data_IF_960204705995
#
_entry.id   IF_960204705995
#
_cell.length_a   1.000
_cell.length_b   1.000
_cell.length_c   1.000
_cell.angle_alpha   90.00
_cell.angle_beta   90.00
_cell.angle_gamma   90.00
#
_symmetry.space_group_name_H-M   'P 1'
#
loop_
_entity.id
_entity.type
_entity.pdbx_description
1 polymer ?
#
# COMPACT_ATOMS: atom_id res chain seq x y z
N UNK A 1 -3.74 -27.00 -32.46
CA UNK A 1 -3.09 -26.88 -30.94
C UNK A 1 -2.69 -25.58 -31.01
N UNK A 2 -2.67 -24.41 -30.37
CA UNK A 2 -2.10 -22.70 -30.46
C UNK A 2 -1.15 -23.33 -29.16
N UNK A 3 -0.05 -22.64 -29.90
CA UNK A 3 1.07 -22.61 -29.01
C UNK A 3 1.03 -21.12 -28.76
N UNK A 4 1.76 -20.46 -27.74
CA UNK A 4 2.43 -19.10 -27.41
C UNK A 4 3.99 -19.18 -27.51
N UNK A 5 4.35 -18.17 -28.56
CA UNK A 5 5.94 -18.24 -28.78
C UNK A 5 6.01 -17.46 -27.51
N UNK A 6 6.65 -17.90 -26.52
CA UNK A 6 7.08 -16.61 -25.20
C UNK A 6 8.23 -17.44 -24.72
N UNK A 7 9.06 -16.13 -25.29
CA UNK A 7 10.78 -16.54 -24.65
C UNK A 7 10.45 -16.34 -22.93
N UNK A 8 10.96 -17.34 -22.24
CA UNK A 8 11.34 -17.14 -20.85
C UNK A 8 12.40 -16.03 -20.41
N UNK A 9 12.71 -14.91 -19.79
CA UNK A 9 13.52 -14.06 -19.57
C UNK A 9 13.90 -14.09 -18.32
N UNK A 10 13.21 -14.36 -17.39
CA UNK A 10 13.27 -14.48 -15.59
C UNK A 10 11.98 -15.79 -15.37
N UNK A 11 12.76 -16.27 -14.22
CA UNK A 11 11.72 -17.15 -13.37
C UNK A 11 11.99 -16.94 -12.07
N UNK A 12 11.17 -16.67 -11.54
CA UNK A 12 11.23 -16.51 -9.63
C UNK A 12 10.74 -17.79 -9.08
N UNK A 13 11.52 -18.77 -8.38
CA UNK A 13 11.24 -19.85 -8.34
C UNK A 13 10.17 -19.93 -6.55
N UNK A 14 8.96 -20.33 -6.30
CA UNK A 14 8.37 -20.36 -5.39
C UNK A 14 7.40 -21.60 -5.22
N UNK A 15 8.09 -22.85 -5.45
CA UNK A 15 7.87 -24.22 -5.70
C UNK A 15 6.50 -24.39 -6.59
N UNK A 16 5.20 -24.74 -6.26
CA UNK A 16 4.40 -24.48 -7.26
C UNK A 16 4.14 -23.41 -7.62
N UNK A 17 4.10 -22.65 -7.17
CA UNK A 17 3.62 -20.76 -7.60
C UNK A 17 4.90 -20.33 -7.63
N UNK A 18 5.48 -20.87 -8.55
CA UNK A 18 6.69 -19.86 -9.70
C UNK A 18 5.99 -18.36 -10.29
N UNK A 19 6.66 -17.63 -10.65
CA UNK A 19 6.03 -16.46 -11.28
C UNK A 19 7.79 -16.36 -12.16
N UNK A 20 7.18 -16.38 -13.74
CA UNK A 20 8.02 -16.18 -14.65
C UNK A 20 7.76 -14.64 -15.44
N UNK A 21 8.64 -14.00 -15.79
CA UNK A 21 8.51 -12.94 -17.19
C UNK A 21 8.96 -13.73 -18.18
N UNK A 22 8.05 -13.37 -19.55
CA UNK A 22 7.68 -13.69 -20.92
C UNK A 22 8.40 -12.87 -21.58
N UNK A 23 8.94 -12.91 -22.56
CA UNK A 23 8.82 -12.01 -23.89
C UNK A 23 7.90 -12.98 -24.75
N UNK A 24 6.38 -11.95 -25.18
CA UNK A 24 5.71 -12.62 -26.38
C UNK A 24 6.54 -12.04 -27.70
N UNK A 25 7.14 -13.04 -28.50
CA UNK A 25 7.50 -12.83 -29.57
C UNK A 25 6.45 -12.29 -30.71
N UNK A 26 5.26 -12.24 -30.55
CA UNK A 26 4.66 -12.07 -31.91
C UNK A 26 3.75 -10.91 -31.25
N UNK A 27 4.03 -10.33 -30.02
CA UNK A 27 3.21 -8.87 -29.71
C UNK A 27 4.18 -7.74 -29.76
N UNK A 28 5.71 -8.14 -28.93
CA UNK A 28 6.48 -7.46 -28.80
C UNK A 28 6.87 -7.17 -27.29
N UNK A 29 5.99 -7.87 -26.55
CA UNK A 29 5.92 -7.27 -24.95
C UNK A 29 5.99 -7.98 -24.09
N UNK A 30 6.86 -7.63 -22.90
CA UNK A 30 6.57 -8.96 -22.01
C UNK A 30 5.03 -9.06 -21.11
N UNK A 31 5.17 -10.19 -20.27
CA UNK A 31 3.95 -10.77 -19.80
C UNK A 31 4.32 -11.18 -18.30
N UNK A 32 3.71 -11.41 -17.51
CA UNK A 32 3.79 -12.16 -16.47
C UNK A 32 3.16 -13.61 -16.34
N UNK A 33 3.61 -14.89 -16.01
CA UNK A 33 3.02 -15.74 -16.02
C UNK A 33 3.09 -16.25 -14.28
N UNK A 34 1.96 -16.60 -13.76
CA UNK A 34 1.78 -17.10 -12.76
C UNK A 34 0.69 -18.08 -12.26
N UNK A 35 2.47 -18.88 -11.73
CA UNK A 35 1.00 -20.61 -11.36
C UNK A 35 0.89 -20.70 -9.79
N UNK A 36 -0.82 -21.27 -10.34
CA UNK A 36 -1.28 -21.06 -8.98
C UNK A 36 -1.62 -22.87 -8.44
N UNK A 37 -1.82 -23.34 -7.62
CA UNK A 37 -2.48 -24.62 -8.10
C UNK A 37 -3.26 -24.83 -6.94
N UNK A 38 -4.12 -25.15 -7.55
CA UNK A 38 -5.74 -25.54 -7.74
C UNK A 38 -6.18 -26.51 -7.20
N UNK A 39 -5.40 -27.63 -6.55
CA UNK A 39 -6.00 -29.21 -6.06
C UNK A 39 -6.28 -28.59 -4.68
N UNK A 40 -5.73 -28.26 -4.04
CA UNK A 40 -6.63 -27.81 -2.39
C UNK A 40 -7.91 -26.79 -2.69
N UNK A 41 -8.20 -26.30 -3.60
CA UNK A 41 -9.74 -25.28 -3.40
C UNK A 41 -10.44 -26.38 -3.89
N UNK A 42 -11.60 -26.67 -2.89
CA UNK A 42 -12.93 -27.11 -2.95
C UNK A 42 -13.43 -26.10 -3.52
N UNK A 43 -14.49 -26.40 -4.54
CA UNK A 43 -14.86 -25.75 -5.91
C UNK A 43 -15.42 -24.62 -5.17
N UNK A 44 -15.18 -23.20 -4.51
CA UNK A 44 -15.72 -22.37 -4.30
C UNK A 44 -15.02 -21.66 -3.13
N UNK A 45 -13.75 -21.96 -2.70
CA UNK A 45 -13.50 -21.29 -1.35
C UNK A 45 -12.28 -20.20 -1.72
N UNK A 46 -11.43 -21.04 -3.03
CA UNK A 46 -10.37 -20.00 -3.25
C UNK A 46 -9.94 -19.38 -4.36
N UNK A 47 -10.73 -19.71 -5.54
CA UNK A 47 -10.53 -18.45 -6.53
C UNK A 47 -12.03 -18.33 -7.28
N UNK A 48 -12.48 -17.11 -7.31
CA UNK A 48 -13.57 -17.02 -7.95
C UNK A 48 -12.97 -17.48 -9.72
N UNK A 49 -14.12 -17.99 -9.89
CA UNK A 49 -14.39 -18.35 -11.30
C UNK A 49 -13.54 -17.75 -12.47
N UNK A 50 -12.37 -18.37 -13.16
CA UNK A 50 -11.82 -17.83 -14.36
C UNK A 50 -12.40 -17.24 -15.35
N UNK A 51 -13.64 -17.22 -15.01
CA UNK A 51 -14.39 -16.55 -16.54
C UNK A 51 -14.71 -14.86 -15.38
N UNK A 52 -14.79 -15.08 -14.02
CA UNK A 52 -15.14 -13.61 -13.30
C UNK A 52 -14.06 -13.02 -13.63
N UNK A 53 -12.89 -13.59 -13.14
CA UNK A 53 -11.50 -13.17 -12.84
C UNK A 53 -11.21 -12.20 -14.11
N UNK A 54 -11.51 -12.73 -15.40
CA UNK A 54 -11.11 -12.33 -17.25
C UNK A 54 -12.06 -11.26 -16.88
N UNK A 55 -13.21 -11.28 -16.35
CA UNK A 55 -14.82 -10.55 -16.54
C UNK A 55 -14.32 -8.79 -16.06
N UNK A 56 -12.98 -9.29 -15.13
CA UNK A 56 -12.45 -7.82 -14.40
C UNK A 56 -11.95 -6.49 -15.05
N UNK A 57 -12.66 -5.97 -16.17
CA UNK A 57 -11.94 -4.61 -16.55
C UNK A 57 -12.04 -3.60 -15.88
N UNK A 58 -10.50 -2.81 -15.27
CA UNK A 58 -10.88 -1.49 -14.45
C UNK A 58 -9.47 -1.25 -14.66
N UNK A 59 -9.09 0.10 -14.77
CA UNK A 59 -8.12 0.97 -15.16
C UNK A 59 -7.07 0.58 -13.82
N UNK A 60 -7.46 0.23 -12.97
CA UNK A 60 -6.77 -0.12 -11.11
C UNK A 60 -7.08 -1.45 -10.40
N UNK A 61 -6.97 -2.18 -11.76
CA UNK A 61 -6.70 -4.01 -11.71
C UNK A 61 -6.14 -3.91 -12.88
N UNK A 62 -5.47 -5.08 -12.47
CA UNK A 62 -4.47 -5.81 -13.08
C UNK A 62 -5.28 -6.92 -14.06
N UNK A 63 -5.22 -6.81 -15.47
CA UNK A 63 -5.80 -7.46 -16.03
C UNK A 63 -5.77 -9.11 -16.37
N UNK A 64 -6.13 -9.95 -16.65
CA UNK A 64 -6.00 -11.17 -16.56
C UNK A 64 -6.11 -11.25 -17.92
N UNK A 65 -4.93 -11.69 -19.14
CA UNK A 65 -4.65 -11.39 -20.11
C UNK A 65 -5.26 -13.28 -20.78
N UNK A 66 -5.06 -14.26 -19.99
CA UNK A 66 -5.25 -15.50 -20.50
C UNK A 66 -4.98 -16.74 -18.98
N UNK A 67 -5.59 -17.70 -19.20
CA UNK A 67 -5.60 -18.60 -18.31
C UNK A 67 -5.77 -19.71 -18.64
N UNK A 68 -4.50 -21.04 -18.00
CA UNK A 68 -3.77 -22.14 -19.12
C UNK A 68 -3.76 -23.23 -18.00
N UNK A 69 -4.32 -24.52 -18.13
CA UNK A 69 -3.61 -25.84 -17.22
C UNK A 69 -2.50 -25.98 -17.88
N UNK A 70 -1.40 -26.22 -16.36
CA UNK A 70 -0.27 -26.65 -16.93
C UNK A 70 -0.18 -27.73 -16.85
N UNK A 71 0.62 -28.56 -18.09
CA UNK A 71 0.53 -29.78 -18.02
C UNK A 71 1.95 -30.26 -17.54
N UNK A 72 2.23 -31.74 -17.10
CA UNK A 72 3.05 -32.54 -16.45
C UNK A 72 3.13 -32.50 -14.94
N UNK A 73 2.02 -32.04 -14.22
CA UNK A 73 1.65 -32.63 -12.88
C UNK A 73 0.54 -33.23 -12.96
N UNK A 74 0.87 -34.34 -11.95
CA UNK A 74 -0.48 -35.78 -11.71
C UNK A 74 -1.26 -35.10 -10.83
N UNK A 75 -2.59 -35.48 -10.74
CA UNK A 75 -3.56 -36.13 -9.76
C UNK A 75 -2.89 -36.43 -8.43
N UNK A 76 -3.43 -35.59 -7.90
CA UNK A 76 -4.52 -34.52 -7.56
C UNK A 76 -4.17 -33.39 -7.73
N UNK A 77 -2.71 -32.89 -7.94
CA UNK A 77 -2.50 -31.76 -8.57
C UNK A 77 -2.70 -31.00 -9.60
N UNK A 78 -3.35 -29.76 -9.76
CA UNK A 78 -3.87 -28.99 -10.73
C UNK A 78 -3.62 -27.77 -10.91
N UNK A 79 -2.05 -27.02 -11.87
CA UNK A 79 -1.78 -25.95 -11.78
C UNK A 79 -2.43 -25.27 -13.26
N UNK A 80 -2.48 -24.23 -12.45
CA UNK A 80 -2.90 -23.39 -13.57
C UNK A 80 -2.31 -21.55 -13.80
N UNK A 81 -1.74 -21.52 -15.00
CA UNK A 81 -0.77 -20.58 -15.37
C UNK A 81 -1.72 -18.98 -15.63
N UNK A 82 -1.50 -18.51 -14.99
CA UNK A 82 -2.49 -17.11 -15.29
C UNK A 82 -1.45 -16.00 -15.69
N UNK A 83 -1.68 -15.51 -16.85
CA UNK A 83 -0.98 -15.04 -17.65
C UNK A 83 -1.28 -13.69 -17.80
N UNK A 84 -0.40 -11.97 -16.91
CA UNK A 84 -0.94 -10.74 -16.99
C UNK A 84 0.06 -9.80 -17.33
N UNK A 85 0.06 -8.56 -17.89
CA UNK A 85 0.60 -7.75 -18.63
C UNK A 85 2.16 -7.21 -17.26
N UNK A 86 3.59 -7.05 -18.22
CA UNK A 86 4.48 -6.98 -17.20
C UNK A 86 4.71 -5.42 -17.01
N UNK A 87 4.67 -4.83 -15.77
CA UNK A 87 5.26 -3.81 -15.24
C UNK A 87 6.56 -3.57 -14.75
N UNK A 88 7.14 -2.89 -15.42
CA UNK A 88 8.58 -2.65 -15.86
C UNK A 88 9.15 -1.89 -14.25
N UNK A 89 8.14 -0.93 -13.43
CA UNK A 89 8.48 -0.15 -12.27
C UNK A 89 8.53 -1.37 -11.16
N UNK A 90 7.53 -2.20 -11.17
CA UNK A 90 7.27 -2.87 -10.16
C UNK A 90 6.23 -2.73 -9.56
N UNK A 91 6.06 -3.21 -8.04
CA UNK A 91 5.59 -2.83 -7.12
C UNK A 91 5.94 -1.66 -6.10
N UNK A 92 5.10 -1.26 -5.11
CA UNK A 92 5.24 -0.49 -4.21
C UNK A 92 6.66 -0.94 -3.40
N UNK A 93 6.11 -2.12 -3.10
CA UNK A 93 7.62 -2.88 -2.23
C UNK A 93 8.97 -3.14 -2.98
N UNK A 94 8.72 -3.01 -4.28
CA UNK A 94 10.22 -3.17 -5.23
C UNK A 94 10.52 -1.52 -5.73
N UNK A 95 10.31 -0.48 -5.42
CA UNK A 95 10.32 0.65 -5.37
C UNK A 95 11.00 0.88 -4.11
N UNK A 96 10.34 1.02 -2.94
CA UNK A 96 10.55 1.55 -1.80
C UNK A 96 12.38 0.46 -1.38
N UNK A 97 12.04 -1.21 -1.71
CA UNK A 97 13.65 -1.66 -1.35
C UNK A 97 14.74 -1.21 -2.37
N UNK A 98 14.28 0.10 -3.84
CA UNK A 98 15.04 0.11 -4.88
C UNK A 98 15.40 1.96 -3.84
N UNK A 99 15.02 2.14 -2.71
CA UNK A 99 15.15 3.40 -1.89
C UNK A 99 14.64 4.52 -2.74
N UNK A 100 13.31 4.32 -3.31
CA UNK A 100 12.52 5.40 -3.33
C UNK A 100 11.64 5.69 -2.78
N UNK A 101 11.66 7.12 -2.80
CA UNK A 101 10.49 7.79 -1.48
C UNK A 101 9.27 8.76 -2.27
N UNK A 102 8.38 8.61 -1.69
CA UNK A 102 7.16 9.52 -2.43
C UNK A 102 6.59 10.14 -1.16
N UNK A 103 6.52 11.75 -2.59
CA UNK A 103 5.96 12.82 -1.61
C UNK A 103 4.13 12.18 -1.11
N UNK A 104 3.90 13.44 -0.40
CA UNK A 104 2.50 13.07 0.02
C UNK A 104 1.43 13.03 -0.77
N UNK A 105 1.50 13.63 -1.67
CA UNK A 105 0.59 13.84 -3.17
C UNK A 105 0.35 12.57 -3.99
N UNK A 106 1.80 11.79 -3.79
CA UNK A 106 2.14 10.93 -5.13
C UNK A 106 1.76 9.25 -4.13
N UNK A 107 1.88 9.24 -2.52
CA UNK A 107 1.35 8.27 -1.90
C UNK A 107 -0.52 7.94 -1.66
N UNK A 108 -0.68 9.18 -1.72
CA UNK A 108 -2.40 9.86 -1.20
C UNK A 108 -2.51 9.07 -3.32
N UNK A 109 -2.22 9.68 -4.16
CA UNK A 109 -2.84 9.47 -5.52
C UNK A 109 -2.61 7.51 -5.95
N UNK A 110 -1.57 7.17 -5.48
CA UNK A 110 -1.33 5.81 -5.79
C UNK A 110 -2.34 5.03 -4.90
N UNK A 111 -2.46 5.13 -3.47
CA UNK A 111 -3.62 4.71 -2.52
C UNK A 111 -4.91 5.17 -3.05
N UNK A 112 -5.09 5.90 -3.68
CA UNK A 112 -6.66 6.56 -4.37
C UNK A 112 -7.06 5.74 -5.45
N UNK A 113 -6.08 5.26 -6.40
CA UNK A 113 -5.68 4.19 -7.90
C UNK A 113 -6.22 3.15 -7.26
N UNK A 114 -5.02 2.56 -6.01
CA UNK A 114 -5.41 0.97 -5.47
C UNK A 114 -6.78 1.14 -4.69
N UNK A 115 -7.64 1.99 -4.02
CA UNK A 115 -9.04 2.07 -3.39
C UNK A 115 -10.13 1.88 -4.35
N UNK A 116 -9.55 2.20 -5.74
CA UNK A 116 -10.62 2.31 -6.75
C UNK A 116 -10.94 1.14 -7.40
N UNK A 117 -9.57 0.28 -7.42
CA UNK A 117 -8.84 -0.98 -8.12
C UNK A 117 -10.06 -1.94 -6.98
N UNK A 118 -9.95 -1.67 -5.75
CA UNK A 118 -10.74 -2.35 -4.65
C UNK A 118 -12.24 -2.66 -4.48
N UNK A 119 -12.26 -1.05 -4.43
CA UNK A 119 -13.72 -0.91 -4.97
C UNK A 119 -14.89 -1.54 -6.26
N UNK A 120 -13.99 -1.69 -6.96
CA UNK A 120 -14.28 -2.04 -8.26
C UNK A 120 -14.71 -3.99 -7.69
N UNK A 121 -13.73 -4.49 -6.99
CA UNK A 121 -13.60 -5.89 -6.74
C UNK A 121 -14.82 -6.08 -5.66
N UNK A 122 -14.97 -5.08 -4.60
CA UNK A 122 -16.04 -5.33 -3.76
C UNK A 122 -17.30 -4.84 -4.22
N UNK A 123 -17.88 -4.22 -4.66
CA UNK A 123 -19.00 -3.82 -5.04
C UNK A 123 -19.53 -3.93 -6.70
N UNK A 124 -18.76 -3.94 -7.55
CA UNK A 124 -19.05 -4.98 -8.98
C UNK A 124 -19.07 -6.36 -8.49
N UNK A 125 -18.35 -7.03 -8.34
CA UNK A 125 -17.94 -8.26 -8.71
C UNK A 125 -17.74 -9.38 -7.11
N UNK A 126 -18.37 -8.56 -6.26
CA UNK A 126 -18.25 -9.06 -4.85
C UNK A 126 -17.48 -9.61 -4.60
N UNK A 127 -15.97 -9.41 -4.57
CA UNK A 127 -14.90 -10.35 -4.07
C UNK A 127 -14.29 -9.52 -3.01
N UNK A 128 -13.57 -10.09 -2.04
CA UNK A 128 -12.70 -10.09 -1.41
C UNK A 128 -11.27 -10.15 -1.58
N UNK A 129 -10.43 -9.48 -1.51
CA UNK A 129 -9.02 -9.47 -2.01
C UNK A 129 -8.35 -10.85 -1.23
N UNK A 130 -8.23 -10.70 0.11
CA UNK A 130 -7.72 -11.23 0.88
C UNK A 130 -6.00 -11.54 1.21
N UNK A 131 -5.02 -10.51 0.61
CA UNK A 131 -4.03 -10.21 0.08
C UNK A 131 -3.64 -9.13 -0.30
N UNK A 132 -4.08 -8.19 -0.08
CA UNK A 132 -3.69 -6.22 -0.03
C UNK A 132 -2.70 -5.96 0.67
N UNK A 133 -1.39 -6.10 -0.17
CA UNK A 133 0.15 -5.89 0.27
C UNK A 133 0.63 -4.34 -0.10
N UNK A 134 1.78 -3.85 -0.20
CA UNK A 134 2.35 -3.29 -1.45
C UNK A 134 2.96 -3.89 -1.89
N UNK A 135 3.67 -4.93 -2.23
CA UNK A 135 3.94 -6.31 -3.17
C UNK A 135 3.15 -6.35 -4.54
N UNK A 136 1.54 -6.25 -3.70
CA UNK A 136 0.65 -6.81 -5.01
C UNK A 136 -0.10 -5.60 -5.00
N UNK A 137 0.78 -4.31 -4.93
CA UNK A 137 0.42 -2.58 -5.95
C UNK A 137 0.86 -2.43 -6.64
N UNK A 138 1.02 -2.54 -8.24
CA UNK A 138 1.74 -2.45 -9.55
C UNK A 138 1.45 -0.83 -9.75
N UNK A 139 3.28 -0.29 -9.95
CA UNK A 139 3.02 1.20 -10.03
C UNK A 139 3.87 1.09 -11.40
N UNK A 140 2.72 1.65 -12.56
CA UNK A 140 2.92 1.92 -13.57
C UNK A 140 3.44 3.17 -13.85
N UNK A 141 4.16 4.15 -14.79
CA UNK A 141 5.22 5.66 -15.06
C UNK A 141 3.56 6.29 -14.45
N UNK A 142 2.51 6.62 -14.88
CA UNK A 142 1.16 7.48 -14.25
C UNK A 142 1.37 6.41 -12.84
N UNK A 143 1.56 7.60 -11.61
CA UNK A 143 1.02 6.39 -10.96
C UNK A 143 -0.14 6.63 -10.47
N UNK A 144 -1.06 8.21 -11.03
CA UNK A 144 -2.54 8.01 -10.72
C UNK A 144 -3.58 6.47 -11.25
N UNK A 145 -2.90 5.55 -11.87
CA UNK A 145 -3.13 4.38 -12.40
C UNK A 145 -2.48 3.36 -11.47
N UNK A 146 -2.10 3.00 -10.74
CA UNK A 146 -1.72 2.01 -10.05
C UNK A 146 -2.66 0.65 -9.84
N UNK A 147 -2.39 -0.10 -9.89
CA UNK A 147 -2.96 -1.52 -9.77
C UNK A 147 -2.83 -2.46 -8.80
N UNK A 148 -4.23 -2.74 -8.41
CA UNK A 148 -4.55 -3.94 -7.47
C UNK A 148 -4.06 -5.20 -8.42
N UNK A 149 -3.31 -6.02 -8.18
CA UNK A 149 -2.47 -7.45 -8.45
C UNK A 149 -2.59 -8.64 -7.64
N UNK A 150 -2.54 -9.63 -8.51
CA UNK A 150 -2.47 -11.14 -7.51
C UNK A 150 -3.80 -11.31 -6.97
N UNK A 151 -5.05 -11.56 -7.80
CA UNK A 151 -6.37 -12.34 -7.07
C UNK A 151 -6.32 -13.76 -6.67
N UNK A 152 -5.07 -14.38 -6.74
CA UNK A 152 -4.67 -15.73 -6.53
C UNK A 152 -5.18 -16.18 -5.20
N UNK A 153 -5.71 -14.95 -4.06
CA UNK A 153 -6.17 -15.51 -3.01
C UNK A 153 -7.48 -15.16 -2.83
N UNK A 154 -8.16 -14.20 -3.51
CA UNK A 154 -9.66 -13.88 -3.51
C UNK A 154 -10.19 -14.28 -3.29
N UNK A 155 -11.79 -13.98 -2.76
CA UNK A 155 -13.05 -15.43 -2.87
C UNK A 155 -14.23 -14.44 -2.61
N UNK A 156 -15.39 -15.04 -3.47
CA UNK A 156 -16.92 -14.01 -3.08
C UNK A 156 -16.61 -14.05 -2.13
N UNK A 157 -17.63 -12.82 -1.50
CA UNK A 157 -18.58 -12.54 -0.71
C UNK A 157 -19.70 -13.57 -0.09
N UNK A 158 -20.15 -14.45 0.75
CA UNK A 158 -21.36 -14.78 1.54
C UNK A 158 -22.30 -13.70 1.42
N UNK A 159 -23.44 -14.21 1.54
CA UNK A 159 -25.31 -13.06 1.83
C UNK A 159 -24.81 -12.09 2.27
N UNK A 160 -23.80 -12.82 3.25
CA UNK A 160 -23.72 -12.14 4.74
C UNK A 160 -22.45 -10.65 4.94
N UNK A 161 -21.83 -10.44 3.41
CA UNK A 161 -21.12 -9.49 3.18
C UNK A 161 -19.51 -10.11 3.59
N UNK A 162 -19.05 -11.32 4.51
CA UNK A 162 -18.11 -12.39 4.75
C UNK A 162 -17.50 -13.13 4.05
N UNK A 163 -16.53 -12.94 3.87
CA UNK A 163 -15.43 -14.37 3.26
C UNK A 163 -14.72 -15.42 4.08
N UNK A 164 -14.64 -16.30 4.01
CA UNK A 164 -13.65 -17.36 4.88
C UNK A 164 -12.12 -16.59 5.20
N UNK A 165 -11.42 -16.27 6.14
CA UNK A 165 -10.17 -15.79 6.55
C UNK A 165 -9.26 -17.20 5.85
N UNK A 166 -8.17 -17.11 5.36
CA UNK A 166 -6.98 -18.11 4.96
C UNK A 166 -5.51 -18.10 5.95
N UNK A 167 -5.45 -19.39 6.06
CA UNK A 167 -3.97 -19.69 7.11
C UNK A 167 -2.86 -18.91 6.10
N UNK A 168 -2.61 -18.00 5.71
CA UNK A 168 -1.60 -17.00 4.93
C UNK A 168 -1.00 -15.72 5.94
N UNK A 169 -1.23 -15.91 7.08
CA UNK A 169 -0.61 -13.99 8.00
C UNK A 169 0.20 -14.00 7.48
N UNK A 170 0.19 -12.54 7.07
CA UNK A 170 1.49 -11.60 6.57
C UNK A 170 1.72 -10.16 7.26
N UNK A 171 2.49 -9.40 7.24
CA UNK A 171 2.94 -8.29 7.97
C UNK A 171 1.35 -7.30 8.08
N UNK A 172 0.62 -7.51 6.86
CA UNK A 172 -0.65 -6.61 6.16
C UNK A 172 -1.73 -7.40 6.77
N UNK A 173 -1.59 -8.39 7.23
CA UNK A 173 -3.18 -8.79 8.27
C UNK A 173 -3.85 -8.48 8.76
N UNK A 174 -5.10 -8.19 8.48
CA UNK A 174 -6.03 -7.45 9.81
C UNK A 174 -5.86 -8.30 11.09
N UNK A 175 -6.18 -7.22 12.20
CA UNK A 175 -6.09 -8.42 14.01
C UNK A 175 -7.31 -9.20 13.84
N UNK A 176 -8.44 -8.89 13.23
CA UNK A 176 -9.37 -9.97 13.71
C UNK A 176 -8.94 -11.27 12.80
N UNK A 177 -8.43 -11.58 12.24
CA UNK A 177 -8.25 -12.61 11.34
C UNK A 177 -8.43 -13.89 11.81
N UNK A 178 -7.45 -13.81 13.10
CA UNK A 178 -6.90 -15.22 13.98
C UNK A 178 -8.50 -14.94 15.27
N UNK A 179 -9.36 -14.56 15.23
CA UNK A 179 -10.08 -13.92 16.43
C UNK A 179 -11.71 -14.56 15.64
N UNK A 180 -11.75 -14.30 14.29
CA UNK A 180 -13.09 -14.54 13.70
C UNK A 180 -13.46 -15.14 12.86
N UNK A 181 -12.13 -15.68 11.83
CA UNK A 181 -11.69 -16.96 10.91
C UNK A 181 -12.48 -16.50 9.73
N UNK A 182 -13.51 -15.15 9.59
CA UNK A 182 -13.68 -14.88 8.75
C UNK A 182 -13.34 -13.21 8.26
N UNK A 183 -13.48 -12.67 7.19
CA UNK A 183 -13.08 -11.10 6.80
C UNK A 183 -14.36 -10.56 5.81
N UNK A 184 -14.17 -9.28 5.68
CA UNK A 184 -14.98 -8.55 5.16
C UNK A 184 -14.37 -7.13 4.22
N UNK A 185 -15.16 -6.05 3.89
CA UNK A 185 -14.68 -5.12 3.33
C UNK A 185 -13.62 -4.32 3.62
N UNK A 186 -14.01 -4.10 5.51
CA UNK A 186 -13.10 -3.34 5.95
C UNK A 186 -11.80 -4.16 6.52
N UNK A 187 -11.28 -5.68 6.01
CA UNK A 187 -10.66 -6.38 6.58
C UNK A 187 -9.36 -6.02 5.13
N UNK A 188 -9.89 -5.78 4.05
CA UNK A 188 -9.37 -5.56 2.74
C UNK A 188 -9.07 -3.98 2.84
N UNK A 189 -9.32 -2.92 4.06
CA UNK A 189 -8.90 -1.67 4.18
C UNK A 189 -8.06 -1.42 4.94
N UNK A 190 -7.73 -2.38 5.90
CA UNK A 190 -6.58 -2.33 6.98
C UNK A 190 -5.28 -2.05 6.44
N UNK A 191 -5.28 -3.34 5.57
CA UNK A 191 -3.75 -2.90 5.10
C UNK A 191 -3.32 -2.27 4.04
N UNK A 192 -4.26 -1.29 3.18
CA UNK A 192 -4.31 -0.01 2.88
C UNK A 192 -3.85 1.25 3.80
N UNK A 193 -4.11 1.28 5.22
CA UNK A 193 -3.71 2.21 5.90
C UNK A 193 -2.29 2.20 6.22
N UNK A 194 -1.70 0.43 6.02
CA UNK A 194 -0.82 -0.02 6.32
C UNK A 194 0.31 0.88 4.97
N UNK A 195 -0.37 0.52 3.82
CA UNK A 195 0.79 0.71 2.41
C UNK A 195 0.59 2.28 2.82
N UNK A 196 -0.63 2.82 3.13
CA UNK A 196 -0.26 4.26 2.97
C UNK A 196 0.90 4.95 4.00
N UNK A 197 0.92 4.02 5.33
CA UNK A 197 2.05 4.43 6.13
C UNK A 197 3.04 4.62 4.89
N UNK A 198 3.29 2.70 5.11
CA UNK A 198 4.57 2.83 4.23
C UNK A 198 5.08 3.48 3.18
N UNK A 199 4.32 3.92 2.30
CA UNK A 199 4.63 5.05 1.33
C UNK A 199 4.81 6.55 1.88
N UNK A 200 4.64 6.92 3.22
CA UNK A 200 4.71 8.04 3.61
C UNK A 200 5.70 7.89 4.54
N UNK A 201 6.80 6.91 4.69
CA UNK A 201 7.60 6.66 6.12
C UNK A 201 8.42 6.09 5.87
N UNK A 202 8.30 5.30 4.21
CA UNK A 202 9.31 4.00 4.00
C UNK A 202 9.40 2.76 4.39
N UNK A 203 9.92 1.90 4.07
CA UNK A 203 9.61 0.02 3.68
C UNK A 203 9.47 0.24 5.50
N UNK A 204 8.63 -0.85 5.71
CA UNK A 204 8.55 -1.87 6.85
C UNK A 204 10.10 -2.22 6.96
N UNK A 205 10.49 -2.56 8.31
CA UNK A 205 11.64 -3.55 8.40
C UNK A 205 11.48 -5.08 8.27
N UNK A 206 10.66 -5.72 7.14
CA UNK A 206 10.61 -6.82 6.52
C UNK A 206 10.79 -8.32 7.14
N UNK A 207 13.18 -7.59 6.58
CA UNK A 207 13.69 -9.21 7.41
C UNK A 207 13.29 -9.56 9.44
N UNK A 208 12.93 -8.59 9.93
CA UNK A 208 12.81 -8.35 11.36
C UNK A 208 11.36 -9.52 12.00
N UNK A 209 10.68 -9.42 10.86
CA UNK A 209 9.41 -9.95 11.37
C UNK A 209 9.09 -11.34 11.12
N UNK A 210 9.44 -12.66 11.57
CA UNK A 210 9.04 -14.31 11.21
C UNK A 210 7.64 -14.51 11.08
N UNK A 211 7.28 -15.25 10.59
CA UNK A 211 5.97 -15.93 9.92
C UNK A 211 5.41 -16.24 11.58
N UNK A 212 5.86 -16.61 12.58
CA UNK A 212 6.19 -17.49 14.05
C UNK A 212 6.01 -15.98 15.11
N UNK A 213 6.39 -14.64 14.62
CA UNK A 213 6.12 -13.48 15.44
C UNK A 213 4.94 -13.05 14.99
N UNK A 214 4.19 -13.17 13.84
CA UNK A 214 3.61 -12.53 13.20
C UNK A 214 2.54 -13.01 13.95
N UNK A 215 1.96 -14.50 13.58
CA UNK A 215 0.95 -15.35 14.29
C UNK A 215 0.86 -15.28 15.69
N UNK A 216 1.64 -15.21 16.49
CA UNK A 216 1.90 -14.60 17.92
C UNK A 216 1.36 -14.09 17.76
N UNK A 217 1.15 -12.08 17.25
CA UNK A 217 0.93 -11.01 17.49
C UNK A 217 -0.40 -10.95 17.21
N UNK A 218 -1.32 -11.18 16.17
CA UNK A 218 -2.61 -11.89 15.50
C UNK A 218 -3.00 -12.54 16.55
N UNK A 219 -2.57 -13.68 16.99
CA UNK A 219 -3.11 -14.34 18.15
C UNK A 219 -3.97 -13.77 19.51
N UNK A 220 -2.99 -12.56 19.67
CA UNK A 220 -3.52 -11.53 20.53
C UNK A 220 -4.09 -10.50 20.16
N UNK A 221 -4.64 -10.59 18.79
CA UNK A 221 -5.51 -9.41 18.18
C UNK A 221 -4.67 -8.15 18.37
N UNK A 222 -3.74 -8.75 18.03
CA UNK A 222 -2.93 -7.28 17.32
C UNK A 222 -2.71 -7.09 16.35
N UNK A 223 -1.78 -5.73 16.03
CA UNK A 223 -1.20 -5.82 14.85
C UNK A 223 -0.08 -6.44 14.54
N UNK A 224 0.46 -6.87 13.29
CA UNK A 224 1.89 -7.71 13.48
C UNK A 224 3.30 -7.06 13.52
N UNK A 225 2.78 -5.67 12.84
CA UNK A 225 4.23 -4.70 13.09
C UNK A 225 3.86 -3.85 14.58
N UNK A 226 4.97 -3.33 15.16
CA UNK A 226 5.49 -2.61 16.21
C UNK A 226 4.58 -1.39 16.41
N UNK A 227 4.41 -0.55 17.65
CA UNK A 227 3.73 0.71 17.71
C UNK A 227 4.40 1.38 16.71
N UNK A 228 6.42 0.92 17.01
CA UNK A 228 7.54 2.43 16.24
C UNK A 228 7.37 2.12 15.10
N UNK A 229 7.32 0.77 13.83
CA UNK A 229 7.07 0.48 12.68
C UNK A 229 5.56 1.10 12.19
N UNK A 230 4.44 1.37 13.07
CA UNK A 230 3.61 2.49 12.61
C UNK A 230 3.70 3.73 13.12
N UNK A 231 4.22 4.67 13.31
CA UNK A 231 4.91 5.67 13.57
C UNK A 231 5.09 6.53 12.11
N UNK A 232 3.68 7.77 12.31
CA UNK A 232 4.34 8.83 10.62
C UNK A 232 5.13 9.50 10.93
N UNK A 233 6.12 9.61 9.80
CA UNK A 233 7.09 11.12 9.86
C UNK A 233 5.99 12.16 10.65
N UNK A 234 7.31 13.25 11.27
CA UNK A 234 6.59 13.88 12.31
C UNK A 234 5.78 15.32 10.90
N UNK A 235 6.23 15.30 10.12
CA UNK A 235 5.98 16.64 9.25
C UNK A 235 4.31 16.00 8.39
N UNK A 236 3.60 14.52 8.78
CA UNK A 236 2.59 13.95 7.92
C UNK A 236 0.97 15.08 8.22
N UNK A 237 0.55 15.25 7.92
CA UNK A 237 -0.58 16.02 7.93
C UNK A 237 -1.70 15.79 8.86
N UNK A 238 -2.47 15.82 9.56
CA UNK A 238 -3.16 15.60 10.92
C UNK A 238 -4.43 15.01 9.94
N UNK A 239 -4.38 15.60 8.95
CA UNK A 239 -5.82 14.25 7.49
C UNK A 239 -5.33 13.13 8.05
N UNK A 240 -4.04 12.99 7.33
CA UNK A 240 -3.46 11.75 6.69
C UNK A 240 -3.32 10.73 8.14
N UNK A 241 -2.94 11.37 9.05
CA UNK A 241 -2.92 10.58 10.23
C UNK A 241 -3.71 10.39 10.38
N UNK A 242 -5.50 11.63 10.52
CA UNK A 242 -6.62 10.79 11.16
C UNK A 242 -7.05 9.48 9.92
N UNK A 243 -6.81 9.68 9.05
CA UNK A 243 -6.84 8.58 8.17
C UNK A 243 -6.50 7.07 8.13
N UNK A 244 -5.23 7.07 8.08
CA UNK A 244 -3.98 6.05 8.97
C UNK A 244 -4.91 5.59 9.72
N UNK A 245 -4.80 6.69 11.26
CA UNK A 245 -5.40 5.96 12.30
C UNK A 245 -7.03 5.27 12.39
N UNK A 246 -7.72 6.04 11.41
CA UNK A 246 -9.04 5.38 11.03
C UNK A 246 -8.75 4.14 10.59
N UNK A 247 -8.11 3.67 9.52
CA UNK A 247 -8.12 2.73 8.36
C UNK A 247 -7.41 1.34 9.57
N UNK A 248 -6.73 1.64 10.42
CA UNK A 248 -6.03 0.77 11.29
C UNK A 248 -6.74 0.64 12.82
N UNK A 249 -7.60 0.78 12.94
CA UNK A 249 -8.69 0.51 13.99
C UNK A 249 -8.54 -1.13 14.44
N UNK A 250 -8.29 -1.62 15.37
CA UNK A 250 -8.59 -2.55 15.84
C UNK A 250 -9.93 -3.75 15.50
N UNK A 251 -11.02 -2.64 15.46
CA UNK A 251 -12.30 -2.96 15.52
C UNK A 251 -12.47 -2.98 13.73
N UNK A 252 -12.92 -3.90 12.98
CA UNK A 252 -13.06 -3.60 11.79
C UNK A 252 -14.73 -2.45 11.27
N UNK A 253 -15.38 -2.94 12.13
CA UNK A 253 -16.68 -1.59 12.41
C UNK A 253 -16.41 -0.14 13.02
N UNK A 254 -14.76 -0.21 13.37
CA UNK A 254 -14.64 1.73 13.35
C UNK A 254 -13.73 2.06 12.24
N UNK A 255 -13.79 1.28 11.30
CA UNK A 255 -12.86 1.19 10.00
C UNK A 255 -13.68 2.30 8.94
N UNK A 256 -13.01 2.28 8.06
CA UNK A 256 -13.69 2.70 6.64
C UNK A 256 -14.37 1.69 6.26
N UNK A 257 -15.95 1.67 6.08
CA UNK A 257 -17.02 0.10 5.58
C UNK A 257 -16.70 0.55 4.18
N UNK A 258 -16.10 0.66 2.96
CA UNK A 258 -16.04 0.85 1.84
C UNK A 258 -14.91 1.08 1.33
N UNK A 259 -14.08 0.86 0.24
CA UNK A 259 -13.47 1.70 -0.56
C UNK A 259 -13.41 2.79 -0.73
N UNK A 260 -14.63 3.58 -1.38
CA UNK A 260 -15.06 5.00 -1.68
C UNK A 260 -15.28 5.59 -0.45
N UNK A 261 -15.29 5.24 0.21
CA UNK A 261 -15.40 5.97 1.85
C UNK A 261 -14.17 5.99 2.26
N UNK A 262 -13.17 5.75 2.18
CA UNK A 262 -11.13 6.02 2.51
C UNK A 262 -10.89 6.91 1.50
N UNK A 263 -11.23 6.39 -0.11
CA UNK A 263 -11.03 7.37 -1.17
C UNK A 263 -11.06 9.21 -1.06
N UNK A 264 -13.21 8.96 -0.67
CA UNK A 264 -13.51 10.13 -0.81
C UNK A 264 -12.32 11.02 0.66
N UNK A 265 -12.11 10.61 2.01
CA UNK A 265 -11.67 10.97 3.34
C UNK A 265 -9.83 11.35 2.39
N UNK A 266 -9.34 10.64 1.83
CA UNK A 266 -8.34 11.12 1.13
C UNK A 266 -8.38 12.28 -0.28
N UNK A 267 -9.37 12.19 -0.89
CA UNK A 267 -9.91 13.52 -1.47
C UNK A 267 -10.19 14.88 -1.28
N UNK A 268 -10.42 14.81 0.23
CA UNK A 268 -10.61 15.87 1.04
C UNK A 268 -9.53 16.26 1.72
N UNK A 269 -7.98 15.52 2.01
CA UNK A 269 -6.93 15.58 2.66
C UNK A 269 -6.20 16.66 2.72
N UNK A 270 -6.08 17.26 3.39
CA UNK A 270 -4.74 18.75 3.06
C UNK A 270 -3.72 17.45 3.31
N UNK A 271 -2.87 17.78 1.77
CA UNK A 271 -1.64 16.88 1.64
C UNK A 271 -0.99 18.64 1.25
N UNK A 272 0.22 18.75 1.78
CA UNK A 272 1.37 19.15 1.73
C UNK A 272 3.29 18.30 1.39
N UNK A 273 3.21 18.26 -0.06
CA UNK A 273 4.66 17.80 -0.20
C UNK A 273 5.81 18.63 0.55
N UNK A 274 6.13 17.63 1.89
CA UNK A 274 7.66 18.04 2.36
C UNK A 274 8.22 17.31 2.27
N UNK A 275 9.50 17.78 1.57
CA UNK A 275 10.84 17.12 1.43
C UNK A 275 12.37 17.02 2.33
N UNK A 276 12.63 16.25 2.73
CA UNK A 276 13.83 16.62 3.70
C UNK A 276 14.87 17.35 2.41
N UNK A 277 15.67 18.41 2.74
CA UNK A 277 16.72 19.19 1.35
C UNK A 277 17.88 18.76 2.25
N UNK A 278 17.98 18.94 3.49
CA UNK A 278 19.08 18.53 4.06
C UNK A 278 18.64 18.05 5.18
N UNK A 279 19.71 17.19 6.17
CA UNK A 279 19.99 16.93 7.08
C UNK A 279 18.44 16.74 8.58
N UNK A 280 18.83 18.39 8.32
CA UNK A 280 18.10 19.26 9.43
C UNK A 280 17.16 20.62 8.93
N UNK A 281 16.93 20.30 7.83
CA UNK A 281 16.02 21.12 6.74
C UNK A 281 15.13 20.17 5.75
N UNK A 282 13.58 20.96 6.21
CA UNK A 282 12.56 20.27 5.66
C UNK A 282 11.53 21.44 4.79
N UNK A 283 11.76 21.52 3.44
CA UNK A 283 10.77 22.50 2.78
C UNK A 283 9.12 21.75 1.86
N UNK A 284 8.46 22.61 1.77
CA UNK A 284 7.45 22.19 1.39
C UNK A 284 6.94 23.75 0.57
N UNK A 285 6.02 23.23 -0.98
CA UNK A 285 5.39 24.50 -1.67
C UNK A 285 4.12 24.43 -0.73
N UNK A 286 3.63 26.40 -0.86
CA UNK A 286 2.56 26.31 -0.50
C UNK A 286 1.17 25.88 -1.22
N UNK A 287 0.09 25.80 -1.18
CA UNK A 287 -0.52 24.65 -1.87
C UNK A 287 -1.68 26.28 -3.06
N UNK A 288 -1.69 27.08 -2.36
CA UNK A 288 -2.23 28.21 -2.99
C UNK A 288 -1.38 29.30 -3.77
N UNK A 289 -0.05 29.46 -3.38
CA UNK A 289 0.50 30.48 -3.41
C UNK A 289 2.08 29.95 -4.47
N UNK A 290 2.41 30.82 -5.14
CA UNK A 290 4.20 30.40 -5.22
C UNK A 290 5.15 31.31 -4.63
N UNK A 291 5.19 30.41 -3.24
CA UNK A 291 5.92 30.39 -2.11
C UNK A 291 6.46 29.10 -1.70
N UNK A 292 7.25 29.06 -0.85
CA UNK A 292 7.58 27.89 -0.22
C UNK A 292 7.62 27.96 1.58
N UNK A 293 7.18 27.20 2.51
CA UNK A 293 7.92 27.00 3.72
C UNK A 293 8.75 26.65 3.92
N UNK A 294 9.49 26.58 5.13
CA UNK A 294 10.57 25.63 5.68
C UNK A 294 10.57 25.36 7.05
N UNK A 295 10.89 23.75 7.62
CA UNK A 295 11.34 23.74 8.62
C UNK A 295 12.87 23.77 8.86
N UNK A 296 13.72 24.29 9.97
CA UNK A 296 14.93 24.34 9.69
C UNK A 296 15.19 23.53 11.63
N UNK A 297 16.32 23.13 12.11
CA UNK A 297 16.44 22.57 12.99
C UNK A 297 18.36 22.93 13.46
N UNK A 298 18.55 23.85 14.26
CA UNK A 298 19.59 23.51 14.95
C UNK A 298 20.34 23.31 16.23
N UNK A 299 21.13 22.15 16.57
CA UNK A 299 21.42 21.65 17.35
C UNK A 299 22.06 22.37 18.71
N UNK A 300 22.01 22.56 19.77
CA UNK A 300 22.30 23.32 20.71
C UNK A 300 23.39 22.44 21.82
N UNK A 301 24.56 22.11 21.74
CA UNK A 301 25.36 21.31 22.27
C UNK A 301 25.72 21.52 23.67
N UNK A 302 25.39 23.49 23.87
CA UNK A 302 25.54 23.61 25.58
C UNK A 302 24.23 23.34 26.31
N UNK A 303 22.79 23.30 25.54
CA UNK A 303 21.54 23.03 26.17
C UNK A 303 20.72 21.54 25.83
N UNK A 304 21.71 20.68 25.53
CA UNK A 304 21.47 19.56 25.00
C UNK A 304 20.12 20.01 23.92
N UNK A 305 19.54 20.16 23.10
CA UNK A 305 17.87 20.12 22.55
C UNK A 305 18.27 21.50 21.12
N UNK A 306 17.43 21.47 20.32
CA UNK A 306 17.04 21.72 18.88
C UNK A 306 16.30 22.85 19.16
N UNK A 307 16.76 24.22 18.39
CA UNK A 307 16.31 25.36 18.04
C UNK A 307 15.66 24.87 16.34
N UNK A 308 14.23 25.17 16.65
CA UNK A 308 13.34 25.15 15.77
C UNK A 308 12.94 26.26 14.85
N UNK A 309 13.54 26.62 13.48
CA UNK A 309 12.61 27.82 13.05
C UNK A 309 11.93 27.37 12.00
N UNK A 310 10.45 27.84 11.75
CA UNK A 310 9.98 27.95 10.58
C UNK A 310 9.95 29.37 9.71
N UNK A 311 10.36 28.86 8.42
CA UNK A 311 10.85 29.97 7.65
C UNK A 311 9.58 29.77 6.10
N UNK A 312 9.43 31.29 5.85
CA UNK A 312 9.12 31.10 4.12
C UNK A 312 9.77 32.01 3.13
N UNK A 313 9.10 31.71 2.13
CA UNK A 313 10.46 32.48 0.76
C UNK A 313 9.22 32.87 -0.49
N UNK A 314 8.76 34.06 -0.60
CA UNK A 314 8.26 34.23 -2.20
C UNK A 314 9.71 34.52 -2.93
N UNK A 315 10.89 35.43 -2.36
CA UNK A 315 12.22 35.84 -2.85
C UNK A 315 13.70 35.23 -2.32
N UNK A 316 13.32 35.64 -1.38
CA UNK A 316 14.36 35.19 -0.34
C UNK A 316 13.19 34.55 0.95
N UNK A 317 14.41 33.96 2.12
CA UNK A 317 14.04 33.25 3.74
C UNK A 317 13.81 34.35 4.72
N UNK A 318 12.72 33.94 4.99
CA UNK A 318 12.04 34.96 6.21
C UNK A 318 11.85 34.46 7.35
N UNK A 319 11.68 34.33 8.43
CA UNK A 319 11.77 34.21 9.54
C UNK A 319 9.77 34.33 9.47
N UNK A 320 9.29 33.00 9.78
CA UNK A 320 7.20 33.48 9.69
C UNK A 320 6.74 33.32 11.13
N UNK A 321 7.89 32.64 12.37
CA UNK A 321 7.43 32.95 13.40
C UNK A 321 8.54 32.69 14.53
N UNK A 322 8.58 32.74 15.74
CA UNK A 322 9.31 32.83 16.49
C UNK A 322 10.08 31.21 17.04
N UNK A 323 11.04 31.30 17.16
CA UNK A 323 11.83 29.88 17.63
C UNK A 323 10.89 29.18 18.59
N UNK A 324 10.81 27.65 17.95
CA UNK A 324 10.58 27.08 19.20
C UNK A 324 11.89 26.22 19.87
N UNK A 325 12.02 25.39 21.13
CA UNK A 325 12.87 24.86 21.25
C UNK A 325 12.53 23.36 21.92
N UNK A 326 13.11 22.23 21.22
CA UNK A 326 12.92 20.57 21.51
C UNK A 326 13.97 20.20 21.26
N UNK A 327 13.31 19.24 22.78
CA UNK A 327 14.78 18.25 23.06
C UNK A 327 14.82 17.42 22.18
N UNK A 328 14.16 16.54 21.39
CA UNK A 328 14.20 15.97 20.20
C UNK A 328 13.44 16.36 18.89
N UNK A 329 13.43 16.19 17.69
CA UNK A 329 13.01 16.51 16.39
C UNK A 329 11.99 15.20 16.37
N UNK A 330 11.18 14.29 17.10
CA UNK A 330 10.35 13.51 16.80
C UNK A 330 9.07 13.53 17.97
N UNK A 331 8.14 12.60 18.07
CA UNK A 331 6.97 13.06 18.60
C UNK A 331 6.26 13.88 18.85
N UNK A 332 5.53 14.43 19.95
CA UNK A 332 3.85 15.30 19.66
C UNK A 332 4.60 16.99 19.24
N UNK A 333 5.14 17.21 19.82
CA UNK A 333 5.89 18.49 19.69
C UNK A 333 6.60 19.06 18.95
N UNK A 334 7.61 17.83 18.25
CA UNK A 334 7.71 18.34 16.69
C UNK A 334 7.34 18.08 15.43
N UNK A 335 5.77 16.98 15.44
CA UNK A 335 4.82 17.51 14.81
C UNK A 335 3.62 18.46 15.16
N UNK A 336 4.07 19.42 16.31
CA UNK A 336 3.35 20.50 16.43
C UNK A 336 3.76 21.59 15.89
N UNK A 337 5.07 21.83 15.73
CA UNK A 337 5.86 22.48 14.41
C UNK A 337 5.73 22.80 13.02
N UNK A 338 6.09 21.01 12.51
CA UNK A 338 5.05 20.97 10.94
C UNK A 338 3.75 21.32 10.46
N UNK A 339 2.84 21.04 12.07
CA UNK A 339 1.56 21.34 11.67
C UNK A 339 1.05 22.94 11.80
N UNK A 340 1.77 23.61 12.53
CA UNK A 340 1.91 24.67 12.27
C UNK A 340 2.39 25.26 11.24
N UNK A 341 3.58 24.74 10.78
CA UNK A 341 4.27 25.20 9.28
C UNK A 341 3.47 24.93 8.58
N UNK A 342 2.22 24.18 8.54
CA UNK A 342 1.31 23.68 7.10
C UNK A 342 0.11 24.53 7.19
N UNK A 343 -0.21 24.63 8.52
CA UNK A 343 -1.73 25.60 8.69
C UNK A 343 -0.77 27.00 8.00
N UNK A 344 0.37 27.38 8.10
CA UNK A 344 1.02 28.49 7.57
C UNK A 344 0.86 28.86 5.71
N UNK A 345 1.17 27.30 5.24
CA UNK A 345 1.38 27.21 3.97
C UNK A 345 -0.23 26.97 3.37
N UNK A 346 -0.82 26.52 4.26
CA UNK A 346 -1.75 26.20 3.68
C UNK A 346 -3.33 27.10 3.38
N UNK A 347 -3.09 28.76 4.46
CA UNK A 347 -3.85 29.50 4.43
C UNK A 347 -3.69 30.12 3.29
N UNK A 348 -5.07 30.42 2.44
CA UNK A 348 -5.17 31.43 1.37
C UNK A 348 -4.82 32.44 1.45
#
# INVERSE_FOLDING_TARGET
MLSLDFECLRSIPEGINEVRVWHDNLLDCDRVGKRIDTSGASTGDVLPEPATLQSIQHRNVVPILAAALVDGYQPPLRVVEIVTPYYPRGSITDALLRGERFVASEAVAIVQAALRGLGELHEVHGICHRDIKSGNILLPDDLTVAKVADLGLAGAFSAGGTVPALNNPTLYSPPEIASTGVLSRPSDIYPVGLILRELLGGAFPYVDYTTASIVQRLAHGRCPLTRLDLELPVWTSRSLRRIVGKALKKNPAERYQSAAEMDGALARATVLDWTQVHEMRWEAPFLYQNRRVAVTADYRPSRGDYKVSTLTRKTSWRRATGDVYLADLVGVDARKVFDHASDIATAS
#
